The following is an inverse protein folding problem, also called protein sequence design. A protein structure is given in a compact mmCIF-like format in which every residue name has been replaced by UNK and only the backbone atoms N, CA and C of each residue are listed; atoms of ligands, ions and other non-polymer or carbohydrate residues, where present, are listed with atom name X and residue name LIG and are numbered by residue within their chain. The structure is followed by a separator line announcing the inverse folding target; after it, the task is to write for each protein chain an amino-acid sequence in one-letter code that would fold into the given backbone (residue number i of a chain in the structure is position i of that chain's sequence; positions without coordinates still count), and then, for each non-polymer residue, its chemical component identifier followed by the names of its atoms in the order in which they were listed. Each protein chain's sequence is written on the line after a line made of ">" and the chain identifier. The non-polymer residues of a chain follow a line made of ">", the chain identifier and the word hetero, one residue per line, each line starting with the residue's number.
data_IF_457348930815
#
_entry.id   IF_457348930815
#
_cell.length_a   1.000
_cell.length_b   1.000
_cell.length_c   1.000
_cell.angle_alpha   90.00
_cell.angle_beta   90.00
_cell.angle_gamma   90.00
#
_symmetry.space_group_name_H-M   'P 1'
#
loop_
_entity.id
_entity.type
_entity.pdbx_description
1 polymer ?
#
# COMPACT_ATOMS: atom_id res chain seq x y z
N UNK A 1 0.68 10.92 17.12
CA UNK A 1 0.23 10.72 15.94
C UNK A 1 -0.68 11.55 14.90
N UNK A 2 -0.29 11.97 13.79
CA UNK A 2 -1.13 13.15 12.73
C UNK A 2 -2.30 12.78 12.17
N UNK A 3 -3.31 13.05 12.11
CA UNK A 3 -4.18 12.92 11.13
C UNK A 3 -4.68 13.52 9.90
N UNK A 4 -4.76 13.27 8.60
CA UNK A 4 -4.92 14.39 7.37
C UNK A 4 -6.17 14.02 6.93
N UNK A 5 -6.70 14.81 5.86
CA UNK A 5 -7.99 14.58 5.19
C UNK A 5 -7.61 13.92 3.69
N UNK A 6 -8.53 12.53 3.52
CA UNK A 6 -8.20 12.28 2.53
C UNK A 6 -8.63 12.41 1.29
N UNK A 7 -8.65 13.46 0.55
CA UNK A 7 -8.61 14.34 -0.82
C UNK A 7 -10.35 14.16 -0.10
N UNK A 8 -11.48 13.96 -1.09
CA UNK A 8 -13.02 14.01 -1.23
C UNK A 8 -13.73 12.99 -0.08
N UNK A 9 -12.76 11.74 -0.10
CA UNK A 9 -13.61 10.49 1.20
C UNK A 9 -13.91 11.15 2.14
N UNK A 10 -13.77 12.14 2.66
CA UNK A 10 -14.31 12.67 4.09
C UNK A 10 -13.52 12.09 4.87
N UNK A 11 -12.44 10.77 5.07
CA UNK A 11 -11.81 9.85 5.97
C UNK A 11 -11.02 10.66 6.63
N UNK A 12 -10.75 10.91 7.65
CA UNK A 12 -9.61 11.70 8.55
C UNK A 12 -8.68 10.45 9.03
N UNK A 13 -7.61 10.21 8.22
CA UNK A 13 -6.53 9.19 8.38
C UNK A 13 -5.51 9.42 9.13
N UNK A 14 -4.72 8.48 9.83
CA UNK A 14 -3.61 8.73 10.14
C UNK A 14 -2.41 9.12 9.29
N UNK A 15 -1.28 9.36 9.38
CA UNK A 15 -0.32 10.03 8.58
C UNK A 15 0.65 8.78 8.15
N UNK A 16 0.81 7.67 9.40
CA UNK A 16 1.22 6.19 9.31
C UNK A 16 -0.03 4.97 9.22
N UNK A 17 -0.40 4.50 8.13
CA UNK A 17 -1.87 3.62 7.85
C UNK A 17 -0.65 2.15 7.61
N UNK A 18 -1.51 1.18 8.25
CA UNK A 18 -0.91 -0.22 8.28
C UNK A 18 -1.85 -1.13 6.95
N UNK A 19 -0.72 -1.50 6.11
CA UNK A 19 -0.99 -2.25 5.09
C UNK A 19 -0.74 -3.67 5.73
N UNK A 20 -1.54 -4.35 5.29
CA UNK A 20 -1.75 -6.05 5.68
C UNK A 20 -1.12 -6.52 5.60
N UNK A 21 -0.15 -6.38 4.16
CA UNK A 21 0.23 -7.71 3.26
C UNK A 21 1.24 -8.61 4.21
N UNK A 22 1.71 -8.32 4.62
CA UNK A 22 2.81 -9.04 5.66
C UNK A 22 2.10 -9.76 6.66
N UNK A 23 0.89 -10.09 7.41
CA UNK A 23 0.27 -10.91 7.53
C UNK A 23 -0.48 -12.24 7.37
N UNK A 24 -0.17 -11.71 5.95
CA UNK A 24 -0.67 -13.08 4.70
C UNK A 24 0.55 -13.95 4.53
N UNK A 25 1.71 -13.75 4.83
CA UNK A 25 2.85 -14.10 4.81
C UNK A 25 3.95 -14.29 3.70
N UNK A 26 3.31 -13.03 2.89
CA UNK A 26 3.64 -12.65 1.19
C UNK A 26 5.20 -12.24 1.64
N UNK A 27 6.11 -12.04 2.45
CA UNK A 27 6.90 -11.71 2.88
C UNK A 27 8.50 -12.60 3.11
N UNK A 28 7.19 -13.03 4.39
CA UNK A 28 8.46 -14.39 5.09
C UNK A 28 6.73 -14.80 5.52
N UNK A 29 7.15 -16.15 6.63
CA UNK A 29 6.23 -16.52 7.40
C UNK A 29 6.22 -16.29 8.63
N UNK A 30 4.98 -15.75 9.02
CA UNK A 30 4.35 -15.57 9.90
C UNK A 30 3.66 -16.22 10.94
N UNK A 31 4.19 -15.62 12.32
CA UNK A 31 2.76 -15.91 13.49
C UNK A 31 1.98 -15.84 13.87
N UNK A 32 0.56 -16.00 13.68
CA UNK A 32 -0.73 -15.51 13.99
C UNK A 32 -1.04 -14.94 14.87
N UNK A 33 -0.18 -15.21 15.95
CA UNK A 33 -0.87 -14.23 17.37
C UNK A 33 0.14 -13.32 17.30
N UNK A 34 1.64 -13.28 16.74
CA UNK A 34 2.34 -11.54 16.97
C UNK A 34 1.53 -10.85 15.93
N UNK A 35 1.20 -11.50 14.65
CA UNK A 35 0.41 -11.06 13.62
C UNK A 35 -0.90 -10.05 14.03
N UNK A 36 -1.70 -10.49 14.99
CA UNK A 36 -2.89 -10.31 15.69
C UNK A 36 -2.42 -9.02 16.71
N UNK A 37 -1.32 -9.21 17.05
CA UNK A 37 -0.59 -8.33 18.47
C UNK A 37 -0.07 -6.70 17.23
N UNK A 38 0.27 -7.23 16.58
CA UNK A 38 0.96 -6.29 15.40
C UNK A 38 -0.31 -4.82 15.49
N UNK A 39 -1.54 -5.41 14.66
CA UNK A 39 -2.79 -4.88 14.57
C UNK A 39 -3.32 -4.36 15.91
N UNK A 40 -2.93 -4.88 16.59
CA UNK A 40 -3.59 -4.17 17.92
C UNK A 40 -2.50 -2.76 18.60
N UNK A 41 -1.71 -3.10 18.12
CA UNK A 41 -0.39 -2.34 18.64
C UNK A 41 -0.54 -1.25 17.54
N UNK A 42 -0.73 -1.56 16.56
CA UNK A 42 -1.32 -0.62 15.67
C UNK A 42 -2.23 0.68 15.58
N UNK A 43 -3.19 0.00 16.27
CA UNK A 43 -4.64 0.84 16.57
C UNK A 43 -4.50 1.42 18.02
N UNK A 44 -3.82 0.96 19.03
CA UNK A 44 -3.03 1.19 20.19
C UNK A 44 -2.41 2.78 20.05
N UNK A 45 -1.62 2.56 18.84
CA UNK A 45 -0.17 4.09 18.58
C UNK A 45 -1.24 4.71 17.67
N UNK A 46 -2.61 4.65 17.65
CA UNK A 46 -3.47 5.57 17.02
C UNK A 46 -3.85 5.71 15.55
N UNK A 47 -3.17 4.64 14.89
CA UNK A 47 -3.25 3.66 13.71
C UNK A 47 -4.95 3.78 13.03
N UNK A 48 -5.67 4.31 12.05
CA UNK A 48 -6.67 4.50 12.08
C UNK A 48 -7.23 3.57 11.13
N UNK A 49 -6.18 3.58 9.70
CA UNK A 49 -6.21 3.01 8.46
C UNK A 49 -5.74 1.65 8.23
N UNK A 50 -5.91 0.91 7.57
CA UNK A 50 -6.12 -0.29 7.41
C UNK A 50 -6.37 -0.85 6.14
N UNK A 51 -5.35 -1.25 5.19
CA UNK A 51 -5.43 -1.68 3.74
C UNK A 51 -5.02 -2.83 3.45
N UNK A 52 -5.77 -4.04 2.95
CA UNK A 52 -5.84 -5.74 2.84
C UNK A 52 -6.22 -5.41 1.36
N UNK A 53 -5.89 -6.81 0.88
CA UNK A 53 -6.48 -7.34 -0.25
C UNK A 53 -6.58 -8.94 -0.31
N UNK A 54 -7.57 -9.81 -1.13
CA UNK A 54 -7.36 -11.22 -1.30
C UNK A 54 -6.46 -11.67 -1.99
N UNK A 55 -5.69 -10.92 -2.55
CA UNK A 55 -4.02 -11.54 -2.94
C UNK A 55 -3.25 -11.48 -2.18
N UNK A 56 -3.22 -11.24 -1.18
CA UNK A 56 -2.41 -11.31 0.11
C UNK A 56 -2.29 -12.31 0.65
N UNK A 57 -1.59 -13.75 0.35
CA UNK A 57 -1.27 -14.86 1.16
C UNK A 57 -2.57 -15.45 0.68
N UNK A 58 -2.89 -15.47 -0.44
CA UNK A 58 -4.36 -16.57 -0.89
C UNK A 58 -5.25 -16.41 0.19
N UNK A 59 -6.08 -14.74 0.70
CA UNK A 59 -6.68 -14.33 1.58
C UNK A 59 -6.38 -14.75 3.30
N UNK A 60 -4.93 -15.35 3.28
CA UNK A 60 -4.65 -15.65 4.84
C UNK A 60 -4.63 -14.24 5.32
N UNK A 61 -3.51 -13.24 5.16
CA UNK A 61 -3.88 -11.68 5.42
C UNK A 61 -5.56 -11.08 5.55
N UNK A 62 -6.61 -11.25 4.79
CA UNK A 62 -7.85 -10.87 5.27
C UNK A 62 -8.40 -11.48 6.49
N UNK A 63 -8.08 -12.92 6.80
CA UNK A 63 -8.60 -13.68 7.69
C UNK A 63 -7.58 -12.93 9.10
N UNK A 64 -6.60 -12.63 8.69
CA UNK A 64 -5.91 -13.18 9.65
C UNK A 64 -6.16 -11.30 10.30
N UNK A 65 -6.26 -10.17 9.40
CA UNK A 65 -6.45 -9.00 9.63
C UNK A 65 -8.23 -9.08 10.53
N UNK A 66 -9.43 -10.16 9.88
CA UNK A 66 -10.47 -10.19 10.62
C UNK A 66 -10.85 -10.36 11.81
N UNK A 67 -9.55 -11.05 12.04
CA UNK A 67 -9.57 -12.02 13.70
C UNK A 67 -9.36 -10.88 14.58
N UNK A 68 -8.10 -10.30 14.20
CA UNK A 68 -7.31 -9.15 15.13
C UNK A 68 -8.65 -7.61 15.07
N UNK A 69 -9.25 -7.34 14.03
CA UNK A 69 -10.22 -6.55 14.05
C UNK A 69 -11.91 -7.14 14.79
N UNK A 70 -12.15 -8.37 15.26
CA UNK A 70 -13.20 -8.84 15.96
C UNK A 70 -13.22 -8.21 17.35
N UNK A 71 -14.45 -7.50 17.63
CA UNK A 71 -14.32 -7.01 19.04
C UNK A 71 -14.20 -5.27 19.22
N UNK A 72 -13.19 -4.56 17.86
CA UNK A 72 -13.29 -3.35 17.66
C UNK A 72 -14.41 -2.99 17.45
N UNK A 73 -14.38 -1.70 18.07
CA UNK A 73 -15.42 -0.63 17.46
C UNK A 73 -15.27 -0.24 15.99
N UNK A 74 -16.41 -0.59 14.66
CA UNK A 74 -16.50 -0.15 13.44
C UNK A 74 -15.95 1.44 13.50
N UNK A 75 -16.03 2.48 14.17
CA UNK A 75 -15.77 4.00 13.92
C UNK A 75 -14.24 4.17 14.41
N UNK A 76 -13.72 3.35 15.06
CA UNK A 76 -12.16 3.25 15.50
C UNK A 76 -11.17 2.92 14.25
N UNK A 77 -11.68 2.63 13.45
CA UNK A 77 -10.40 2.22 11.98
C UNK A 77 -11.47 2.44 10.73
N UNK A 78 -11.22 2.80 9.31
CA UNK A 78 -11.17 2.67 8.22
C UNK A 78 -10.46 1.27 7.53
N UNK A 79 -11.58 0.81 6.49
CA UNK A 79 -10.41 -0.44 6.46
C UNK A 79 -10.79 -0.22 5.03
N UNK A 80 -10.03 -0.69 4.01
CA UNK A 80 -9.80 -0.96 2.14
C UNK A 80 -9.37 -2.42 2.01
N UNK A 81 -10.08 -2.47 0.89
CA UNK A 81 -9.65 -3.97 0.20
C UNK A 81 -9.84 -4.04 -0.91
N UNK A 82 -9.37 -4.67 -1.74
CA UNK A 82 -9.30 -5.16 -3.30
C UNK A 82 -9.79 -6.15 -3.82
N UNK A 83 -9.79 -5.42 -5.40
CA UNK A 83 -10.76 -6.58 -5.94
C UNK A 83 -10.19 -6.75 -7.49
N UNK A 84 -11.10 -7.41 -8.11
CA UNK A 84 -9.89 -7.99 -9.63
C UNK A 84 -8.87 -8.71 -9.62
N UNK A 85 -7.88 -8.75 -8.48
CA UNK A 85 -6.63 -9.75 -8.72
C UNK A 85 -6.72 -10.54 -7.10
N UNK A 86 -6.61 -11.96 -8.01
CA UNK A 86 -6.78 -12.91 -6.59
C UNK A 86 -5.97 -13.91 -6.82
N UNK A 87 -5.04 -14.04 -5.39
CA UNK A 87 -4.19 -15.68 -5.87
C UNK A 87 -4.73 -16.68 -5.10
N UNK A 88 -4.53 -17.89 -5.69
CA UNK A 88 -5.24 -19.19 -4.93
C UNK A 88 -4.96 -19.77 -4.21
N UNK A 89 -5.04 -20.04 -2.96
CA UNK A 89 -5.00 -20.80 -1.49
C UNK A 89 -3.76 -21.43 -2.06
N UNK A 90 -2.71 -21.09 -1.36
CA UNK A 90 -1.44 -21.85 -1.28
C UNK A 90 -0.75 -21.53 -2.55
N UNK A 91 -0.98 -21.24 -3.79
CA UNK A 91 -0.33 -21.29 -4.58
C UNK A 91 0.08 -19.50 -4.65
N UNK A 92 1.07 -18.82 -3.90
CA UNK A 92 1.56 -17.51 -3.83
C UNK A 92 2.38 -17.31 -5.70
N UNK A 93 2.02 -16.55 -6.39
CA UNK A 93 2.66 -15.94 -7.70
C UNK A 93 1.92 -16.47 -8.59
N UNK A 94 0.64 -17.54 -8.48
CA UNK A 94 -0.24 -17.50 -9.78
C UNK A 94 -1.64 -16.65 -9.65
N UNK A 95 -1.44 -15.75 -9.63
CA UNK A 95 -2.57 -14.85 -9.26
C UNK A 95 -3.30 -14.80 -10.98
N UNK A 96 -4.90 -14.23 -10.53
CA UNK A 96 -5.59 -14.82 -11.20
C UNK A 96 -6.38 -13.06 -11.46
N UNK A 97 -6.62 -12.96 -12.33
CA UNK A 97 -7.50 -11.62 -12.52
C UNK A 97 -8.48 -11.49 -13.60
N UNK A 98 -9.53 -10.88 -12.92
CA UNK A 98 -11.14 -11.27 -13.13
C UNK A 98 -11.77 -9.95 -12.47
N UNK A 99 -12.05 -9.15 -13.54
CA UNK A 99 -12.88 -7.29 -13.49
C UNK A 99 -14.37 -7.56 -14.06
N UNK A 100 -14.86 -9.18 -13.93
CA UNK A 100 -16.32 -9.34 -14.36
C UNK A 100 -17.05 -8.62 -13.01
N UNK A 101 -18.38 -7.84 -13.00
CA UNK A 101 -19.45 -7.71 -12.23
C UNK A 101 -19.58 -9.06 -11.14
N UNK A 102 -19.73 -10.55 -11.67
CA UNK A 102 -20.13 -11.28 -10.96
C UNK A 102 -19.24 -11.82 -10.01
N UNK A 103 -17.57 -12.02 -10.64
CA UNK A 103 -16.54 -11.55 -9.80
C UNK A 103 -16.29 -10.95 -8.17
N UNK A 104 -16.12 -9.16 -9.04
CA UNK A 104 -15.55 -8.60 -8.16
C UNK A 104 -16.91 -8.47 -6.88
N UNK A 105 -18.35 -8.55 -7.21
CA UNK A 105 -19.45 -8.56 -6.15
C UNK A 105 -19.44 -9.78 -5.41
N UNK A 106 -18.85 -11.06 -5.99
CA UNK A 106 -18.52 -12.24 -5.36
C UNK A 106 -17.45 -11.97 -4.13
N UNK A 107 -16.53 -11.39 -4.71
CA UNK A 107 -14.91 -10.87 -3.77
C UNK A 107 -15.44 -10.07 -2.64
N UNK A 108 -16.24 -9.32 -2.86
CA UNK A 108 -16.57 -8.10 -2.04
C UNK A 108 -17.40 -8.90 -0.59
N UNK A 109 -18.13 -9.97 -1.23
CA UNK A 109 -19.06 -10.90 -0.09
C UNK A 109 -17.74 -12.05 1.07
N UNK A 110 -17.04 -12.23 -0.27
CA UNK A 110 -16.03 -13.48 0.24
C UNK A 110 -14.96 -12.02 1.50
N UNK A 111 -14.73 -11.16 0.86
CA UNK A 111 -13.76 -10.34 1.69
C UNK A 111 -14.36 -9.74 3.46
N UNK A 112 -15.84 -9.72 3.29
CA UNK A 112 -16.70 -9.36 4.11
C UNK A 112 -16.94 -10.11 4.77
N UNK A 113 -17.35 -11.57 4.88
CA UNK A 113 -17.10 -12.76 5.71
C UNK A 113 -15.99 -12.69 6.57
N UNK A 114 -14.21 -12.68 5.84
CA UNK A 114 -13.33 -12.92 6.33
C UNK A 114 -12.89 -11.67 6.92
N UNK A 115 -13.35 -10.33 7.15
CA UNK A 115 -13.10 -9.22 7.36
C UNK A 115 -13.84 -8.61 8.72
N UNK A 116 -15.46 -9.25 8.50
CA UNK A 116 -16.34 -9.58 9.46
C UNK A 116 -17.17 -8.08 9.49
N UNK A 117 -17.14 -7.58 8.51
CA UNK A 117 -17.87 -6.34 8.16
C UNK A 117 -18.77 -6.15 6.99
N UNK A 118 -19.55 -5.52 6.81
CA UNK A 118 -20.44 -5.58 5.68
C UNK A 118 -20.35 -4.13 5.01
N UNK A 119 -19.61 -3.60 5.01
CA UNK A 119 -18.99 -2.15 4.43
C UNK A 119 -17.65 -2.12 4.21
N UNK A 120 -16.86 -1.17 3.36
CA UNK A 120 -16.13 -0.79 3.53
C UNK A 120 -15.49 0.59 2.79
N UNK A 121 -14.57 1.20 3.55
CA UNK A 121 -14.22 3.10 3.15
C UNK A 121 -13.94 2.58 2.41
N UNK A 122 -13.13 2.22 1.56
CA UNK A 122 -12.42 2.40 0.15
C UNK A 122 -12.44 0.73 -0.55
N UNK A 123 -12.79 0.81 -1.70
CA UNK A 123 -12.47 -0.17 -2.86
C UNK A 123 -11.08 -0.03 -3.85
N UNK A 124 -10.36 -0.26 -3.46
CA UNK A 124 -9.42 -0.54 -4.38
C UNK A 124 -9.80 -1.72 -5.95
N UNK A 125 -9.76 -1.34 -7.26
CA UNK A 125 -9.78 -1.89 -8.28
C UNK A 125 -7.48 -2.21 -8.66
N UNK A 126 -7.68 -3.50 -8.22
CA UNK A 126 -5.76 -4.18 -8.29
C UNK A 126 -5.55 -4.52 -9.59
N UNK A 127 -4.10 -3.87 -9.46
CA UNK A 127 -3.01 -4.98 -10.57
C UNK A 127 -3.64 -4.75 -11.70
N UNK A 128 -4.12 -3.65 -12.42
CA UNK A 128 -4.61 -3.66 -13.61
C UNK A 128 -3.28 -3.97 -14.69
N UNK A 129 -2.04 -3.73 -14.69
CA UNK A 129 -0.95 -3.84 -15.22
C UNK A 129 -0.76 -4.95 -15.61
N UNK A 130 -1.07 -5.84 -14.44
CA UNK A 130 -0.42 -7.59 -14.37
C UNK A 130 -0.67 -8.00 -15.92
N UNK A 131 -0.15 -9.58 -16.40
CA UNK A 131 -0.13 -9.97 -17.23
C UNK A 131 0.29 -9.48 -19.03
N UNK A 132 0.60 -8.33 -18.58
CA UNK A 132 1.25 -7.49 -19.76
C UNK A 132 -0.06 -6.56 -20.45
N UNK A 133 -0.70 -6.00 -19.28
CA UNK A 133 -1.54 -5.21 -19.24
C UNK A 133 -2.98 -6.14 -20.24
N UNK A 134 -2.81 -7.49 -20.29
CA UNK A 134 -4.01 -8.13 -21.38
C UNK A 134 -5.16 -7.60 -20.35
N UNK A 135 -5.56 -7.20 -19.52
CA UNK A 135 -6.93 -7.37 -18.30
C UNK A 135 -7.16 -5.82 -18.33
N UNK A 136 -6.06 -4.75 -18.72
CA UNK A 136 -6.31 -3.22 -18.44
C UNK A 136 -7.61 -2.64 -18.78
N UNK A 137 -7.91 -2.91 -19.94
CA UNK A 137 -9.46 -2.21 -20.33
C UNK A 137 -10.67 -2.85 -19.78
N UNK A 138 -10.04 -4.26 -19.74
CA UNK A 138 -11.41 -4.35 -19.01
C UNK A 138 -11.93 -4.01 -17.68
N UNK A 139 -10.44 -3.85 -16.54
CA UNK A 139 -10.87 -3.34 -15.21
C UNK A 139 -11.01 -2.20 -15.43
N UNK A 140 -10.75 -1.04 -16.63
CA UNK A 140 -11.25 0.55 -16.76
C UNK A 140 -12.98 0.37 -17.18
N UNK A 141 -12.93 -0.57 -17.59
CA UNK A 141 -14.72 -0.69 -18.32
C UNK A 141 -15.69 -1.54 -17.21
N UNK A 142 -15.91 -2.59 -17.26
CA UNK A 142 -16.51 -3.00 -16.53
C UNK A 142 -16.28 -3.12 -14.81
N UNK A 143 -14.83 -3.35 -14.61
CA UNK A 143 -14.52 -3.77 -13.37
C UNK A 143 -14.70 -1.59 -12.67
N UNK A 144 -14.90 -1.22 -13.32
CA UNK A 144 -14.45 0.36 -12.87
C UNK A 144 -16.14 0.73 -12.47
N UNK A 145 -16.60 0.54 -13.35
CA UNK A 145 -18.51 0.44 -13.78
C UNK A 145 -19.05 0.11 -12.19
N UNK A 146 -18.98 -1.58 -11.95
CA UNK A 146 -18.96 -2.20 -10.97
C UNK A 146 -19.15 -1.66 -9.64
N UNK A 147 -17.28 -1.26 -9.44
CA UNK A 147 -17.20 -0.58 -8.45
C UNK A 147 -17.84 1.07 -7.77
N UNK A 148 -18.31 1.75 -8.71
CA UNK A 148 -19.25 2.47 -9.03
C UNK A 148 -20.39 2.06 -8.30
N UNK A 149 -20.74 1.31 -9.10
CA UNK A 149 -22.65 1.01 -8.76
C UNK A 149 -22.45 0.52 -7.26
N UNK A 150 -21.55 -0.37 -6.70
CA UNK A 150 -21.10 -0.40 -5.22
C UNK A 150 -21.37 0.43 -4.26
N UNK A 151 -20.67 1.44 -4.95
CA UNK A 151 -20.53 2.92 -4.14
C UNK A 151 -22.08 3.48 -3.78
N UNK A 152 -22.75 3.82 -5.12
CA UNK A 152 -24.11 4.43 -5.43
C UNK A 152 -25.18 3.06 -4.31
N UNK A 153 -25.09 1.95 -4.28
CA UNK A 153 -25.33 0.85 -3.51
C UNK A 153 -25.33 1.24 -1.99
N UNK A 154 -24.47 1.60 -1.33
CA UNK A 154 -23.91 2.17 -0.34
C UNK A 154 -23.01 1.08 0.48
N UNK A 155 -22.28 -0.02 -0.39
CA UNK A 155 -21.55 -1.16 0.11
C UNK A 155 -20.64 -0.46 0.33
N UNK A 156 -19.80 0.39 0.01
CA UNK A 156 -18.31 0.96 -0.42
C UNK A 156 -18.31 2.38 -0.36
N UNK A 157 -17.71 3.24 0.38
CA UNK A 157 -17.55 5.03 0.45
C UNK A 157 -16.93 5.07 -0.28
N UNK A 158 -15.68 4.60 -0.74
CA UNK A 158 -15.06 5.43 -1.92
C UNK A 158 -14.41 4.56 -3.21
N UNK A 159 -14.74 4.83 -4.33
CA UNK A 159 -13.49 4.25 -5.31
C UNK A 159 -11.99 4.48 -5.70
N UNK A 160 -10.83 3.84 -5.59
CA UNK A 160 -9.95 3.91 -6.11
C UNK A 160 -9.14 2.74 -6.48
N UNK A 161 -8.07 2.53 -7.20
CA UNK A 161 -7.07 2.34 -7.97
C UNK A 161 -5.98 2.17 -7.37
N UNK A 162 -5.29 0.47 -7.10
CA UNK A 162 -4.34 0.24 -6.42
C UNK A 162 -3.45 -0.42 -7.53
N UNK A 163 -2.45 0.55 -8.05
CA UNK A 163 -1.50 -0.09 -9.31
C UNK A 163 -0.30 1.02 -9.28
N UNK A 164 0.68 0.17 -10.04
CA UNK A 164 2.36 1.13 -10.14
C UNK A 164 2.10 1.82 -11.04
N UNK A 165 1.96 1.32 -12.37
CA UNK A 165 2.84 1.78 -13.98
C UNK A 165 2.82 3.59 -13.60
N UNK A 166 2.93 4.78 -13.73
CA UNK A 166 3.16 5.90 -13.70
C UNK A 166 1.65 6.57 -14.84
N UNK A 167 1.73 5.78 -16.43
CA UNK A 167 1.48 5.92 -17.36
C UNK A 167 0.00 5.48 -17.09
N UNK A 168 -0.13 4.99 -16.15
CA UNK A 168 -1.43 4.20 -16.32
C UNK A 168 -2.56 5.36 -14.99
N UNK A 169 -1.50 5.56 -14.41
CA UNK A 169 -1.89 6.66 -13.17
C UNK A 169 -2.29 7.99 -14.04
N UNK A 170 -1.87 8.74 -14.68
CA UNK A 170 -1.83 9.84 -15.62
C UNK A 170 -3.02 9.38 -16.52
N UNK A 171 -3.32 7.85 -17.53
CA UNK A 171 -4.82 8.11 -17.94
C UNK A 171 -5.57 8.39 -16.99
N UNK A 172 -5.55 7.63 -15.68
CA UNK A 172 -6.66 7.49 -14.98
C UNK A 172 -6.82 9.03 -13.99
N UNK A 173 -5.88 9.56 -13.57
CA UNK A 173 -6.30 10.99 -13.22
C UNK A 173 -7.09 11.76 -14.19
N UNK A 174 -6.73 11.54 -15.73
CA UNK A 174 -7.37 12.40 -16.40
C UNK A 174 -8.93 12.00 -16.71
N UNK A 175 -8.77 10.36 -17.15
CA UNK A 175 -10.14 9.85 -17.92
C UNK A 175 -11.41 9.23 -17.06
N UNK A 176 -10.80 9.19 -15.37
CA UNK A 176 -11.67 8.29 -14.67
C UNK A 176 -12.15 9.41 -13.83
N UNK A 177 -13.25 8.99 -12.99
CA UNK A 177 -13.64 10.14 -11.82
C UNK A 177 -13.40 8.81 -10.32
N UNK A 178 -12.39 9.13 -9.82
CA UNK A 178 -12.25 8.18 -8.98
C UNK A 178 -11.43 9.37 -7.08
N UNK A 179 -11.87 8.73 -6.17
CA UNK A 179 -12.33 9.40 -4.52
C UNK A 179 -10.76 9.46 -3.99
N UNK A 180 -9.56 8.11 -4.32
CA UNK A 180 -8.23 8.19 -3.77
C UNK A 180 -7.98 7.64 -4.92
N UNK A 181 -6.80 7.27 -4.68
CA UNK A 181 -5.25 6.60 -5.30
C UNK A 181 -4.38 6.09 -4.07
N UNK A 182 -3.97 4.46 -4.59
CA UNK A 182 -3.04 4.19 -3.86
C UNK A 182 -2.08 3.41 -4.45
N UNK A 183 -0.47 4.46 -4.63
CA UNK A 183 0.13 4.56 -5.33
C UNK A 183 1.28 3.78 -4.59
N UNK A 184 1.78 3.08 -5.13
CA UNK A 184 3.09 2.29 -4.55
C UNK A 184 4.30 2.44 -5.26
N UNK A 185 5.30 2.66 -4.55
CA UNK A 185 7.13 2.38 -4.84
C UNK A 185 7.30 3.38 -5.78
N UNK A 186 5.91 4.78 -6.26
CA UNK A 186 6.66 6.12 -6.63
C UNK A 186 7.04 6.78 -5.80
N UNK A 187 7.12 6.95 -4.22
CA UNK A 187 6.99 8.06 -3.52
C UNK A 187 8.28 7.16 -2.10
N UNK A 188 9.01 6.94 -2.46
CA UNK A 188 10.40 6.53 -1.51
C UNK A 188 11.35 7.71 -1.93
N UNK A 189 12.31 6.74 -1.08
CA UNK A 189 13.98 7.38 -0.99
C UNK A 189 14.53 7.66 -2.76
N UNK A 190 14.10 6.55 -3.31
CA UNK A 190 14.86 6.38 -4.95
C UNK A 190 13.92 6.91 -5.71
N UNK A 191 12.46 7.13 -5.57
CA UNK A 191 11.22 7.31 -6.51
C UNK A 191 11.10 8.74 -5.94
N UNK A 192 9.88 9.14 -6.88
CA UNK A 192 9.42 10.41 -6.55
C UNK A 192 8.43 10.86 -7.81
N UNK A 193 8.61 10.08 -8.66
CA UNK A 193 7.44 10.27 -9.60
C UNK A 193 6.09 10.47 -9.43
N UNK A 194 5.42 10.24 -8.00
CA UNK A 194 4.20 10.30 -7.31
C UNK A 194 3.53 11.82 -7.29
N UNK A 195 5.04 12.59 -6.93
CA UNK A 195 5.06 14.33 -7.25
C UNK A 195 4.47 14.63 -8.38
N UNK A 196 4.22 14.09 -9.94
CA UNK A 196 3.79 14.79 -11.05
C UNK A 196 2.20 14.00 -10.90
N UNK A 197 1.53 13.54 -9.94
CA UNK A 197 0.17 13.30 -9.99
C UNK A 197 -0.53 14.74 -8.47
N UNK A 198 0.33 15.07 -8.07
CA UNK A 198 -0.19 16.12 -6.81
C UNK A 198 -1.25 16.86 -7.21
N UNK A 199 -0.50 17.54 -8.40
CA UNK A 199 -1.27 19.23 -9.13
C UNK A 199 -2.90 18.56 -9.58
N UNK A 200 -2.89 17.48 -10.30
CA UNK A 200 -4.61 16.71 -10.67
C UNK A 200 -5.01 16.20 -9.52
N UNK A 201 -4.27 15.51 -8.59
CA UNK A 201 -4.88 14.88 -7.29
C UNK A 201 -6.01 16.79 -6.34
N UNK A 202 -4.85 17.44 -6.00
CA UNK A 202 -5.33 18.14 -5.74
C UNK A 202 -6.61 19.28 -6.10
N UNK A 203 -6.35 19.42 -7.32
CA UNK A 203 -7.75 20.17 -8.36
C UNK A 203 -8.82 19.11 -7.99
N UNK A 204 -9.05 17.96 -8.45
CA UNK A 204 -9.89 16.97 -8.10
C UNK A 204 -10.03 16.30 -6.84
N UNK A 205 -9.30 16.90 -6.04
CA UNK A 205 -9.17 16.35 -4.88
C UNK A 205 -9.38 14.72 -4.43
N UNK A 206 -8.56 14.31 -5.24
CA UNK A 206 -8.39 12.75 -5.25
C UNK A 206 -7.53 12.45 -3.71
N UNK A 207 -7.96 11.86 -3.06
CA UNK A 207 -6.81 10.78 -1.65
C UNK A 207 -5.49 10.35 -2.30
N UNK A 208 -4.65 10.80 -1.84
CA UNK A 208 -3.41 10.19 -1.91
C UNK A 208 -3.04 9.05 -0.74
N UNK A 209 -2.73 8.27 -0.98
CA UNK A 209 -2.55 6.93 -0.45
C UNK A 209 -0.91 6.46 -1.05
N UNK A 210 0.03 6.92 -0.26
CA UNK A 210 1.80 6.53 -0.87
C UNK A 210 1.83 5.09 -0.04
N UNK A 211 1.88 3.82 -1.14
CA UNK A 211 2.53 2.74 -0.87
C UNK A 211 3.88 2.26 -0.73
N UNK A 212 4.02 1.14 -0.17
CA UNK A 212 5.74 0.76 0.02
C UNK A 212 6.73 1.88 0.24
N UNK A 213 6.85 2.24 1.21
CA UNK A 213 7.71 3.15 1.70
C UNK A 213 9.25 2.53 1.67
N UNK A 214 8.81 1.44 1.82
CA UNK A 214 10.34 0.73 1.74
C UNK A 214 11.35 0.02 0.27
N UNK A 215 10.50 1.32 -0.41
CA UNK A 215 10.70 0.41 -2.47
C UNK A 215 10.61 -1.38 -2.28
N UNK A 216 9.36 -1.67 -1.74
CA UNK A 216 9.03 -3.23 -1.93
C UNK A 216 10.33 -4.45 -0.93
N UNK A 217 11.26 -3.54 0.07
CA UNK A 217 12.29 -4.12 0.90
C UNK A 217 13.67 -3.56 -0.09
N UNK A 218 13.76 -2.89 -0.89
CA UNK A 218 15.28 -2.32 -1.49
C UNK A 218 15.59 -1.34 -0.51
N UNK A 219 14.43 -0.73 0.37
CA UNK A 219 15.56 -0.15 1.17
C UNK A 219 15.63 -0.01 2.56
N UNK A 220 15.64 -1.75 3.15
CA UNK A 220 16.20 -2.41 4.34
C UNK A 220 17.63 -2.72 4.27
N UNK A 221 17.62 -3.17 5.54
CA UNK A 221 18.84 -4.08 6.00
C UNK A 221 18.60 -5.05 5.03
N UNK A 222 17.54 -5.79 4.95
CA UNK A 222 17.37 -7.22 4.71
C UNK A 222 17.70 -7.26 3.21
N UNK A 223 17.25 -6.25 2.68
CA UNK A 223 16.75 -6.40 0.90
C UNK A 223 15.47 -6.72 0.62
N UNK A 224 15.19 -6.68 -0.62
CA UNK A 224 13.71 -6.93 -1.27
C UNK A 224 14.18 -8.76 -1.47
N UNK A 225 12.49 -9.49 -1.01
CA UNK A 225 12.79 -10.52 -1.50
C UNK A 225 12.75 -11.18 -2.88
N UNK A 226 12.94 -12.68 -2.99
CA UNK A 226 13.74 -13.16 -4.38
C UNK A 226 12.91 -12.91 -5.31
N UNK A 227 11.30 -12.86 -5.22
CA UNK A 227 10.70 -12.47 -6.18
C UNK A 227 10.78 -10.54 -6.81
N UNK A 228 11.05 -10.02 -6.12
CA UNK A 228 11.78 -8.51 -6.81
C UNK A 228 12.09 -8.33 -8.55
N UNK A 229 11.71 -7.79 -8.74
CA UNK A 229 12.46 -8.09 -10.42
C UNK A 229 14.12 -7.34 -10.46
N UNK A 230 14.19 -6.44 -9.31
CA UNK A 230 15.57 -5.66 -9.44
C UNK A 230 16.79 -6.72 -9.64
N UNK A 231 17.66 -6.72 -10.42
CA UNK A 231 18.99 -7.34 -10.71
C UNK A 231 19.84 -7.25 -9.78
N UNK A 232 21.02 -7.81 -10.09
CA UNK A 232 21.91 -7.85 -9.37
C UNK A 232 22.52 -6.48 -8.83
N UNK A 233 23.02 -5.85 -9.92
CA UNK A 233 23.31 -4.64 -9.94
C UNK A 233 22.31 -3.75 -9.03
N UNK A 234 21.34 -3.71 -9.38
CA UNK A 234 20.42 -3.32 -8.71
C UNK A 234 20.67 -2.85 -7.29
N UNK A 235 20.15 -4.39 -6.77
CA UNK A 235 20.21 -5.04 -5.37
C UNK A 235 21.77 -4.72 -4.45
N UNK A 236 22.53 -4.37 -5.19
CA UNK A 236 23.84 -4.32 -5.14
C UNK A 236 24.21 -2.26 -4.69
N UNK A 237 23.51 -1.44 -5.36
CA UNK A 237 22.87 -0.33 -5.14
C UNK A 237 22.51 0.01 -3.76
N UNK A 238 21.09 -0.91 -3.78
CA UNK A 238 20.59 -0.50 -2.57
C UNK A 238 21.24 -1.25 -1.74
N UNK A 239 22.11 -2.10 -1.26
CA UNK A 239 23.16 -2.80 -0.09
C UNK A 239 23.92 -1.58 0.40
N UNK A 240 24.76 -1.12 -0.75
CA UNK A 240 25.89 0.01 -0.52
C UNK A 240 25.16 1.43 0.07
N UNK A 241 23.93 1.41 -0.27
CA UNK A 241 23.37 2.78 0.55
C UNK A 241 22.71 2.38 1.59
N UNK A 242 22.15 0.77 1.78
CA UNK A 242 22.06 0.51 3.33
C UNK A 242 23.44 0.51 4.30
N UNK A 243 24.34 0.04 3.76
CA UNK A 243 25.61 -0.14 4.51
C UNK A 243 26.37 1.45 4.80
N UNK A 244 26.21 2.32 3.71
CA UNK A 244 26.23 3.97 4.09
C UNK A 244 25.47 4.43 5.19
N UNK A 245 24.20 4.01 5.64
CA UNK A 245 23.68 4.51 6.17
C UNK A 245 23.82 4.23 7.30
N UNK A 246 23.78 2.70 8.02
CA UNK A 246 23.95 2.11 8.92
C UNK A 246 25.97 2.85 9.27
N UNK A 247 26.69 3.15 9.12
CA UNK A 247 28.05 3.90 9.21
C UNK A 247 27.43 5.26 9.80
N UNK A 248 26.54 5.89 9.11
CA UNK A 248 25.86 7.18 9.92
C UNK A 248 25.26 6.96 10.87
N UNK A 249 24.83 5.73 11.36
CA UNK A 249 24.02 5.42 12.72
C UNK A 249 22.43 5.60 12.43
N UNK A 250 22.22 5.67 11.05
CA UNK A 250 20.73 5.58 10.88
C UNK A 250 20.59 4.03 9.78
N UNK A 251 19.56 3.36 10.52
CA UNK A 251 19.18 2.40 9.60
C UNK A 251 18.13 3.06 7.98
N UNK A 252 18.70 2.16 6.79
CA UNK A 252 18.13 3.12 5.63
C UNK A 252 16.83 3.02 5.74
N UNK A 253 15.81 1.96 6.26
CA UNK A 253 14.29 1.66 6.68
C UNK A 253 13.88 3.00 7.39
N UNK A 254 14.82 3.15 8.46
CA UNK A 254 14.07 5.09 8.84
C UNK A 254 14.27 5.55 7.77
N UNK A 255 15.49 6.21 7.41
CA UNK A 255 15.37 7.16 6.01
C UNK A 255 14.14 6.92 5.35
N UNK A 256 14.15 6.35 5.25
CA UNK A 256 13.00 5.86 3.86
C UNK A 256 11.94 6.03 4.46
N UNK A 257 10.68 5.50 5.52
CA UNK A 257 9.70 5.73 6.22
C UNK A 257 9.66 7.04 6.98
N UNK A 258 10.98 7.97 7.36
CA UNK A 258 10.74 9.41 7.57
C UNK A 258 10.85 10.22 6.34
N UNK A 259 11.15 10.18 5.00
CA UNK A 259 11.12 10.91 3.84
C UNK A 259 9.88 10.72 2.94
N UNK A 260 8.97 8.86 3.59
CA UNK A 260 8.29 8.79 2.69
C UNK A 260 6.51 9.08 2.95
N UNK A 261 7.07 9.96 4.67
CA UNK A 261 5.89 9.76 5.66
C UNK A 261 5.81 11.03 5.58
N UNK A 262 6.28 12.53 5.24
CA UNK A 262 6.32 13.67 6.02
C UNK A 262 5.85 14.68 4.78
N UNK A 263 5.76 14.55 3.93
CA UNK A 263 5.38 15.03 2.33
C UNK A 263 4.05 15.18 2.93
N UNK A 264 3.42 16.94 2.77
CA UNK A 264 2.24 17.37 3.49
C UNK A 264 0.87 17.33 2.40
N UNK A 265 1.64 16.89 1.53
CA UNK A 265 0.54 17.37 0.12
C UNK A 265 0.16 15.37 -0.24
N UNK A 266 1.18 14.23 0.78
CA UNK A 266 0.36 13.12 0.76
C UNK A 266 -0.14 12.75 2.19
N UNK A 267 -1.97 12.55 1.96
CA UNK A 267 -2.41 12.18 3.28
C UNK A 267 -2.05 11.21 4.46
N UNK A 268 -1.40 9.98 3.64
CA UNK A 268 -0.94 8.80 4.24
C UNK A 268 0.16 7.99 3.81
N UNK A 269 1.11 7.41 4.32
CA UNK A 269 1.73 6.35 4.14
C UNK A 269 1.63 4.92 4.81
N UNK A 270 0.89 3.77 3.87
CA UNK A 270 0.79 2.66 3.94
C UNK A 270 2.42 1.55 4.63
N UNK A 271 2.64 1.47 5.59
CA UNK A 271 4.13 0.62 5.58
C UNK A 271 2.95 -1.19 6.11
N UNK A 272 3.84 -2.17 6.25
CA UNK A 272 3.19 -3.58 6.37
C UNK A 272 4.49 -4.16 7.26
N UNK A 273 4.22 -4.95 8.26
CA UNK A 273 4.73 -5.76 9.19
C UNK A 273 3.57 -6.87 9.96
N UNK A 274 4.13 -8.00 10.31
CA UNK A 274 4.17 -8.60 11.39
C UNK A 274 4.34 -8.44 12.69
N UNK A 275 5.05 -7.68 12.72
CA UNK A 275 5.76 -7.65 14.26
C UNK A 275 5.16 -6.15 14.87
N UNK A 276 4.72 -6.40 16.48
CA UNK A 276 4.49 -5.40 17.53
C UNK A 276 5.80 -3.83 17.71
N UNK A 277 6.88 -4.26 17.56
CA UNK A 277 8.32 -3.88 17.63
C UNK A 277 8.41 -3.23 16.57
N UNK A 278 8.05 -4.02 15.46
CA UNK A 278 8.22 -3.03 14.23
C UNK A 278 7.24 -2.02 13.98
N UNK A 279 6.03 -2.33 14.47
CA UNK A 279 4.85 -1.15 14.45
C UNK A 279 5.57 -0.09 15.40
N UNK A 280 5.84 -0.14 16.82
CA UNK A 280 6.40 0.85 17.29
C UNK A 280 7.36 1.74 17.40
N UNK A 281 8.54 1.11 16.45
CA UNK A 281 9.26 1.72 15.93
C UNK A 281 8.77 2.60 14.76
N UNK A 282 8.07 2.05 13.99
CA UNK A 282 7.67 2.86 12.81
C UNK A 282 6.81 4.15 13.05
N UNK A 283 6.40 4.35 14.21
CA UNK A 283 5.72 5.00 14.87
C UNK A 283 6.66 6.39 14.85
N UNK A 284 6.96 5.57 16.00
CA UNK A 284 8.33 6.93 16.49
C UNK A 284 9.35 7.32 15.08
N UNK A 285 9.75 6.64 14.43
CA UNK A 285 10.38 6.98 13.49
C UNK A 285 9.98 8.31 12.30
N UNK A 286 8.57 7.86 12.21
CA UNK A 286 7.52 8.88 11.04
C UNK A 286 7.66 9.99 12.16
N UNK A 287 7.47 10.38 13.57
CA UNK A 287 7.64 11.54 14.34
C UNK A 287 8.69 12.10 14.39
N UNK A 288 9.59 11.53 13.82
CA UNK A 288 10.96 12.36 13.87
C UNK A 288 11.46 12.98 12.63
N UNK A 289 11.72 13.98 12.25
CA UNK A 289 12.60 14.64 10.86
C UNK A 289 13.59 13.85 10.16
N UNK A 290 13.55 13.76 9.40
CA UNK A 290 14.50 12.95 8.18
C UNK A 290 16.49 14.30 8.76
N UNK A 291 17.24 13.43 8.18
CA UNK A 291 18.13 13.78 7.97
C UNK A 291 18.54 14.56 6.26
N UNK A 292 18.14 15.41 6.29
CA UNK A 292 18.11 15.77 4.70
C UNK A 292 19.36 15.76 4.04
N UNK A 293 20.82 15.60 4.77
CA UNK A 293 22.63 15.45 4.23
C UNK A 293 22.20 13.91 4.34
N UNK A 294 22.18 13.03 4.69
CA UNK A 294 22.26 11.89 4.70
C UNK A 294 21.34 11.57 3.85
N UNK A 295 19.77 11.80 3.73
CA UNK A 295 19.13 11.70 2.18
C UNK A 295 19.53 12.22 0.53
N UNK A 296 20.38 13.28 0.79
CA UNK A 296 21.10 13.63 -0.42
C UNK A 296 22.23 12.74 -0.47
N UNK A 297 23.10 12.12 0.42
CA UNK A 297 24.24 11.71 -0.15
C UNK A 297 24.21 9.82 -0.53
N UNK A 298 22.37 9.25 -0.14
CA UNK A 298 22.29 8.10 -0.33
C UNK A 298 20.98 8.29 -2.04
N UNK A 299 20.89 9.22 -2.13
CA UNK A 299 20.48 9.27 -3.68
C UNK A 299 21.99 9.80 -4.57
N UNK A 300 22.28 10.34 -3.92
CA UNK A 300 23.85 10.10 -5.15
C UNK A 300 24.34 9.02 -5.29
N UNK A 301 24.13 7.82 -4.39
CA UNK A 301 24.95 6.42 -4.23
C UNK A 301 23.65 5.88 -4.78
N UNK A 302 22.19 6.22 -5.22
CA UNK A 302 21.11 5.83 -5.78
C UNK A 302 20.68 6.04 -7.33
N UNK A 303 21.69 6.96 -7.40
CA UNK A 303 21.45 7.78 -8.74
C UNK A 303 20.95 7.02 -10.23
N UNK A 304 21.70 5.83 -10.48
CA UNK A 304 21.18 4.80 -11.35
C UNK A 304 20.10 4.08 -11.49
N UNK A 305 19.22 4.26 -10.05
CA UNK A 305 18.16 3.47 -9.96
C UNK A 305 16.99 4.44 -9.75
N UNK A 306 17.33 5.90 -9.54
CA UNK A 306 16.32 7.10 -9.33
C UNK A 306 15.12 6.65 -10.45
N UNK A 307 13.90 6.99 -10.01
CA UNK A 307 12.91 6.61 -10.71
C UNK A 307 12.91 5.47 -11.79
N UNK A 308 13.30 4.81 -11.45
CA UNK A 308 13.48 3.75 -12.03
C UNK A 308 12.28 2.31 -12.00
N UNK A 309 11.62 2.15 -12.71
CA UNK A 309 10.53 1.26 -12.45
C UNK A 309 10.88 0.07 -12.97
N UNK A 310 10.57 -0.69 -12.23
CA UNK A 310 10.78 -2.46 -12.40
C UNK A 310 9.51 -2.89 -12.54
N UNK A 311 9.40 -3.69 -13.85
CA UNK A 311 8.48 -4.71 -14.49
C UNK A 311 7.48 -5.70 -13.68
N UNK A 312 7.03 -6.31 -12.78
CA UNK A 312 6.39 -7.54 -12.27
C UNK A 312 5.13 -7.81 -12.87
#
# INVERSE_FOLDING_TARGET
>A
MQYNLLGKTGLKVSRLSFGASSLGAVFHPVDEPEAINAVHTALDLGINYFDVAPAYGGTLSETVLGKALRGVPRDRYFLSTKVGKYTKPGSYGEDTLDYSRARIRASLEESASRLGTDYFDIIHIHDIEYQNRAYTEWALTEGYDTVHELKREGRIGAVSFGIYPMDLWKRIFESYEIDAALVHNHYCVNDTQLLELLPTAREKRIGIINGSPFGSGLLTDRGPADWHPANANDRALFRKAADFCRAQGTPIGRLALQFSSQNPEIPTTLFSTARPDAVRQNVADCEQPYDAKLLDEVRKILRPVLNKEWSY
#
